data_IF_537060194558
#
_entry.id   IF_537060194558
#
_cell.length_a   1.000
_cell.length_b   1.000
_cell.length_c   1.000
_cell.angle_alpha   90.00
_cell.angle_beta   90.00
_cell.angle_gamma   90.00
#
_symmetry.space_group_name_H-M   'P 1'
#
loop_
_entity.id
_entity.type
_entity.pdbx_description
1 polymer ?
#
# COMPACT_ATOMS: atom_id res chain seq x y z
N UNK A 1 1.02 1.21 -20.97
CA UNK A 1 1.15 2.26 -21.01
C UNK A 1 1.28 3.22 -21.60
N UNK A 2 0.97 4.25 -22.02
CA UNK A 2 0.43 5.28 -23.07
C UNK A 2 1.14 6.26 -22.16
N UNK A 3 2.47 6.63 -22.61
CA UNK A 3 3.57 7.97 -22.51
C UNK A 3 3.32 8.91 -22.88
N UNK A 4 2.49 9.92 -23.26
CA UNK A 4 3.06 11.28 -23.65
C UNK A 4 3.74 11.84 -22.62
N UNK A 5 5.10 11.86 -23.73
CA UNK A 5 6.24 12.77 -23.35
C UNK A 5 6.27 14.08 -23.63
N UNK A 6 5.71 15.06 -22.87
CA UNK A 6 6.40 16.34 -23.07
C UNK A 6 7.76 15.97 -21.52
N UNK A 7 9.57 16.51 -22.35
CA UNK A 7 9.83 15.93 -21.92
C UNK A 7 10.79 15.98 -20.04
N UNK A 8 9.71 16.39 -19.71
CA UNK A 8 9.56 17.03 -18.11
C UNK A 8 8.35 16.74 -17.17
N UNK A 9 7.41 16.19 -18.50
CA UNK A 9 5.94 15.30 -17.46
C UNK A 9 5.53 14.44 -17.89
N UNK A 10 4.79 13.99 -16.73
CA UNK A 10 4.48 12.69 -17.43
C UNK A 10 3.01 12.29 -16.72
N UNK A 11 2.29 11.40 -17.63
CA UNK A 11 0.88 11.06 -16.70
C UNK A 11 1.01 9.68 -16.75
N UNK A 12 0.69 9.42 -15.56
CA UNK A 12 0.30 7.91 -14.72
C UNK A 12 -0.96 7.25 -14.35
N UNK A 13 -1.50 6.61 -15.23
CA UNK A 13 -2.71 6.17 -14.82
C UNK A 13 -2.66 4.27 -14.37
N UNK A 14 -3.43 3.63 -13.75
CA UNK A 14 -3.58 2.43 -13.37
C UNK A 14 -4.04 1.86 -12.72
N UNK A 15 -4.08 0.44 -11.95
CA UNK A 15 -4.71 0.29 -10.91
C UNK A 15 -4.10 0.32 -9.41
N UNK A 16 -4.49 0.05 -8.15
CA UNK A 16 -3.99 -0.02 -6.88
C UNK A 16 -4.57 -1.18 -6.19
N UNK A 17 -3.86 -1.29 -5.48
CA UNK A 17 -4.59 -2.54 -4.85
C UNK A 17 -5.42 -2.41 -3.41
N UNK A 18 -6.43 -2.88 -3.04
CA UNK A 18 -7.32 -2.67 -2.01
C UNK A 18 -8.15 -3.14 -1.49
N UNK A 19 -8.52 -3.26 0.08
CA UNK A 19 -9.53 -4.17 0.72
C UNK A 19 -10.39 -3.01 1.50
N UNK A 20 -11.90 -3.55 1.86
CA UNK A 20 -12.45 -2.80 2.28
C UNK A 20 -12.45 -3.31 4.04
N UNK A 21 -11.94 -2.56 4.95
CA UNK A 21 -12.06 -2.77 6.36
C UNK A 21 -13.57 -1.87 6.75
N UNK A 22 -14.08 -3.12 7.42
CA UNK A 22 -15.63 -2.81 8.03
C UNK A 22 -15.63 -1.30 8.54
N UNK A 23 -14.67 -0.93 9.58
CA UNK A 23 -14.43 0.00 10.35
C UNK A 23 -14.02 1.28 9.93
N UNK A 24 -12.53 1.10 9.12
CA UNK A 24 -12.33 2.04 8.44
C UNK A 24 -12.25 1.89 6.98
N UNK A 25 -12.91 1.57 6.50
CA UNK A 25 -13.42 1.85 4.84
C UNK A 25 -12.47 1.51 4.06
N UNK A 26 -12.06 1.88 2.70
CA UNK A 26 -11.01 1.43 2.20
C UNK A 26 -9.49 1.52 2.70
N UNK A 27 -8.75 0.27 2.48
CA UNK A 27 -7.65 0.13 2.69
C UNK A 27 -6.43 -0.02 1.09
N UNK A 28 -5.17 0.26 1.39
CA UNK A 28 -4.99 0.78 -0.33
C UNK A 28 -3.35 0.03 0.46
N UNK A 29 -2.75 -0.95 -0.72
CA UNK A 29 -1.76 -1.23 -0.67
C UNK A 29 0.06 0.39 -1.10
N UNK A 30 0.60 0.97 -0.03
CA UNK A 30 1.46 1.25 0.03
C UNK A 30 2.83 1.21 -0.20
N UNK A 31 3.89 1.66 -0.80
CA UNK A 31 5.14 0.91 -1.20
C UNK A 31 5.81 2.20 -1.46
N UNK A 32 7.07 2.72 -0.94
CA UNK A 32 8.10 3.70 -0.84
C UNK A 32 9.32 3.26 -1.28
N UNK A 33 10.08 3.51 -2.31
CA UNK A 33 11.39 3.11 -2.46
C UNK A 33 12.15 3.99 -2.02
N UNK A 34 13.14 3.60 -1.00
CA UNK A 34 14.18 4.29 -0.30
C UNK A 34 15.65 3.82 -0.65
N UNK A 35 15.40 3.79 -2.20
CA UNK A 35 16.79 3.39 -2.97
C UNK A 35 17.89 4.31 -3.76
N UNK A 36 16.52 6.10 -3.52
CA UNK A 36 17.48 7.03 -3.92
C UNK A 36 18.65 7.41 -2.57
N UNK A 37 18.56 7.00 -1.42
CA UNK A 37 19.00 7.16 -0.54
C UNK A 37 19.64 6.35 0.24
N UNK A 38 19.69 4.77 -0.35
CA UNK A 38 20.61 3.58 -0.17
C UNK A 38 19.70 3.36 1.05
N UNK A 39 18.53 3.41 1.70
CA UNK A 39 17.49 3.11 2.39
C UNK A 39 16.74 1.46 1.69
N UNK A 40 16.25 0.61 2.94
CA UNK A 40 15.37 -0.47 2.47
C UNK A 40 14.15 0.26 1.86
N UNK A 41 13.98 -0.15 1.07
CA UNK A 41 12.43 -0.23 0.14
C UNK A 41 11.46 -0.52 1.52
N UNK A 42 10.19 0.47 1.42
CA UNK A 42 9.05 0.10 2.99
C UNK A 42 7.52 -0.21 2.43
N UNK A 43 7.32 -0.91 2.26
CA UNK A 43 5.93 -1.90 2.28
C UNK A 43 4.91 -1.47 3.36
N UNK A 44 3.71 -1.14 3.51
CA UNK A 44 2.68 -0.20 4.09
C UNK A 44 1.63 -0.44 3.34
N UNK A 45 0.60 -0.15 4.50
CA UNK A 45 -0.67 0.00 4.18
C UNK A 45 -1.47 1.50 4.59
N UNK A 46 -1.71 1.74 3.43
CA UNK A 46 -2.92 3.45 3.68
C UNK A 46 -4.13 3.99 3.73
N UNK A 47 -4.52 4.64 4.41
CA UNK A 47 -6.21 4.51 4.19
C UNK A 47 -6.19 5.61 3.44
N UNK A 48 -5.14 5.73 2.42
CA UNK A 48 -5.16 7.28 1.37
C UNK A 48 -4.83 6.63 0.14
N UNK A 49 -5.54 6.56 -1.07
CA UNK A 49 -5.39 6.53 -2.16
C UNK A 49 -4.26 7.20 -2.85
N UNK A 50 -4.27 8.37 -2.17
CA UNK A 50 -3.00 9.13 -2.41
C UNK A 50 -1.72 8.43 -2.56
N UNK A 51 -1.59 7.66 -1.48
CA UNK A 51 -0.26 7.06 -1.41
C UNK A 51 -0.38 5.64 -1.35
N UNK A 52 -1.61 5.25 -2.30
CA UNK A 52 -1.31 3.96 -2.59
C UNK A 52 -0.81 3.67 -3.86
N UNK A 53 0.07 2.65 -3.81
CA UNK A 53 1.02 1.92 -4.88
C UNK A 53 0.40 1.44 -5.86
N UNK A 54 0.65 2.39 -7.49
CA UNK A 54 0.01 2.79 -8.35
C UNK A 54 0.58 1.80 -9.57
N UNK A 55 0.05 0.78 -10.03
CA UNK A 55 0.45 -0.38 -10.56
C UNK A 55 -0.23 -0.24 -12.00
N UNK A 56 0.58 -1.18 -12.96
CA UNK A 56 0.02 -1.18 -14.37
C UNK A 56 -1.32 -2.49 -14.49
N UNK A 57 -2.48 -2.38 -15.42
CA UNK A 57 -3.59 -3.16 -15.18
C UNK A 57 -2.61 -4.30 -15.87
N UNK A 58 -3.09 -5.28 -14.72
CA UNK A 58 -2.91 -6.61 -15.30
C UNK A 58 -1.76 -7.10 -14.98
N UNK A 59 -1.03 -6.23 -13.74
CA UNK A 59 0.34 -6.04 -13.19
C UNK A 59 0.54 -7.69 -12.74
N UNK A 60 -0.17 -8.74 -12.69
CA UNK A 60 -0.40 -9.78 -11.74
C UNK A 60 -0.21 -10.91 -12.69
N UNK A 61 0.43 -10.49 -14.41
CA UNK A 61 1.11 -11.17 -15.17
C UNK A 61 2.45 -10.52 -15.41
N UNK A 62 2.31 -9.89 -15.08
CA UNK A 62 3.77 -9.20 -15.03
C UNK A 62 4.98 -9.12 -14.15
N UNK A 63 6.00 -8.69 -14.76
CA UNK A 63 7.24 -8.88 -13.80
C UNK A 63 7.39 -8.19 -12.44
N UNK A 64 6.16 -7.53 -12.09
CA UNK A 64 5.55 -6.74 -11.27
C UNK A 64 5.24 -7.45 -10.18
N UNK A 65 4.33 -8.58 -10.20
CA UNK A 65 3.64 -9.85 -9.50
C UNK A 65 5.16 -10.27 -9.03
N UNK A 66 6.54 -10.09 -9.13
CA UNK A 66 7.76 -10.86 -8.34
C UNK A 66 8.11 -10.06 -7.63
N UNK A 67 7.73 -8.59 -7.10
CA UNK A 67 8.39 -7.52 -6.75
C UNK A 67 6.84 -7.43 -5.81
N UNK A 68 5.73 -6.94 -5.85
CA UNK A 68 4.80 -6.93 -4.72
C UNK A 68 4.13 -8.08 -4.93
N UNK A 69 4.03 -9.40 -5.37
CA UNK A 69 2.82 -10.33 -5.12
C UNK A 69 3.44 -10.41 -3.56
N UNK A 70 4.13 -10.14 -2.77
CA UNK A 70 3.89 -10.87 -1.36
C UNK A 70 4.23 -9.66 -0.60
N UNK A 71 3.34 -8.45 -1.04
CA UNK A 71 3.37 -6.64 -0.19
C UNK A 71 3.14 -7.32 1.19
N UNK A 72 1.74 -8.49 1.26
CA UNK A 72 0.75 -8.27 2.74
C UNK A 72 2.10 -9.21 3.88
N UNK A 73 2.83 -10.54 3.15
CA UNK A 73 4.00 -10.65 4.00
C UNK A 73 5.00 -10.39 4.37
N UNK A 74 5.56 -9.78 3.71
CA UNK A 74 6.45 -8.05 4.13
C UNK A 74 5.91 -6.94 4.62
N UNK A 75 4.44 -6.27 4.90
CA UNK A 75 3.88 -5.57 5.91
C UNK A 75 4.01 -6.54 7.06
N UNK A 76 3.29 -7.61 7.24
CA UNK A 76 3.13 -8.24 8.47
C UNK A 76 4.71 -8.71 8.69
N UNK A 77 5.50 -9.20 8.41
CA UNK A 77 6.64 -9.72 8.72
C UNK A 77 7.32 -8.55 9.39
N UNK A 78 7.57 -7.31 8.69
CA UNK A 78 8.32 -6.42 8.89
C UNK A 78 7.71 -5.26 10.40
N UNK A 79 6.07 -5.25 10.31
CA UNK A 79 5.14 -4.41 11.31
C UNK A 79 4.36 -5.33 11.94
N UNK A 80 4.63 -6.51 12.42
CA UNK A 80 4.15 -7.76 13.18
C UNK A 80 4.93 -8.56 14.03
N UNK A 81 4.76 -8.79 15.17
CA UNK A 81 5.21 -9.61 15.87
C UNK A 81 4.24 -10.53 16.58
N UNK A 82 4.41 -11.95 16.33
CA UNK A 82 3.93 -12.72 16.88
C UNK A 82 4.65 -13.54 17.53
N UNK A 83 4.59 -13.88 19.01
CA UNK A 83 5.04 -14.94 20.02
C UNK A 83 3.96 -15.05 21.28
N UNK A 84 4.48 -16.56 21.73
CA UNK A 84 3.71 -17.75 22.63
C UNK A 84 4.08 -16.62 23.98
N UNK A 85 3.66 -16.70 24.94
CA UNK A 85 3.81 -15.72 25.91
C UNK A 85 4.32 -16.75 27.30
N UNK A 86 5.78 -16.77 27.85
CA UNK A 86 6.18 -17.79 28.17
C UNK A 86 6.07 -17.59 29.64
N UNK A 87 5.66 -16.09 29.95
CA UNK A 87 4.61 -16.22 31.60
C UNK A 87 3.55 -16.71 31.76
N UNK A 88 2.85 -16.95 30.65
CA UNK A 88 2.10 -18.22 30.99
C UNK A 88 1.89 -19.14 30.04
N UNK A 89 3.07 -19.96 30.10
CA UNK A 89 3.65 -21.24 29.82
C UNK A 89 3.01 -21.60 28.26
N UNK A 90 3.37 -20.47 27.39
CA UNK A 90 3.17 -20.32 25.87
C UNK A 90 2.26 -20.82 25.41
N UNK A 91 0.64 -20.50 26.63
CA UNK A 91 -0.96 -20.78 26.24
C UNK A 91 -1.39 -19.89 25.26
N UNK A 92 -0.60 -18.39 25.62
CA UNK A 92 -1.43 -17.12 25.15
C UNK A 92 -0.80 -16.94 23.60
N UNK A 93 -1.27 -16.68 22.62
CA UNK A 93 -0.52 -16.26 21.34
C UNK A 93 -0.57 -14.89 21.62
N UNK A 94 0.43 -13.34 21.66
CA UNK A 94 0.84 -12.59 21.57
C UNK A 94 0.88 -11.65 20.57
N UNK A 95 0.61 -10.80 20.33
CA UNK A 95 0.52 -10.12 18.80
C UNK A 95 1.23 -8.58 18.80
N UNK A 96 1.93 -8.43 18.59
CA UNK A 96 2.26 -6.68 18.87
C UNK A 96 2.72 -5.78 17.20
N UNK A 97 1.76 -4.74 17.11
CA UNK A 97 1.77 -4.28 15.92
C UNK A 97 2.50 -3.18 16.36
N UNK A 98 3.39 -2.67 14.75
CA UNK A 98 4.35 -1.71 15.01
C UNK A 98 3.61 -0.71 13.75
N UNK A 99 3.98 0.90 13.96
CA UNK A 99 4.29 1.97 12.80
C UNK A 99 2.76 1.68 12.18
N UNK A 100 2.55 1.72 10.71
CA UNK A 100 1.14 1.77 10.28
C UNK A 100 0.10 0.73 10.52
N UNK A 101 0.61 -0.55 11.31
CA UNK A 101 -0.08 -1.32 11.43
C UNK A 101 -0.66 -0.91 12.92
N UNK A 102 -0.02 -0.86 13.57
CA UNK A 102 -0.33 -0.47 15.10
C UNK A 102 -1.43 0.87 15.01
N UNK A 103 -1.39 1.76 14.36
CA UNK A 103 -2.12 2.90 13.92
C UNK A 103 -3.37 2.45 13.15
N UNK A 104 -3.41 1.39 12.37
CA UNK A 104 -4.68 1.43 11.20
C UNK A 104 -5.55 0.62 12.68
N UNK A 105 -5.05 -0.33 13.13
CA UNK A 105 -5.42 -1.32 14.52
C UNK A 105 -6.15 -0.50 15.54
N UNK A 106 -5.56 0.48 16.12
CA UNK A 106 -6.26 1.35 17.25
C UNK A 106 -7.42 2.29 17.05
N UNK A 107 -7.73 2.40 14.91
CA UNK A 107 -8.64 2.67 14.74
C UNK A 107 -9.76 1.67 14.46
N UNK A 108 -9.76 0.70 14.12
CA UNK A 108 -10.14 -0.61 13.61
C UNK A 108 -11.24 -1.06 14.34
N UNK A 109 -11.43 -0.65 16.02
CA UNK A 109 -12.02 -1.64 16.70
C UNK A 109 -11.61 -2.99 17.52
N UNK A 110 -11.16 -3.52 16.18
CA UNK A 110 -10.33 -5.16 16.46
C UNK A 110 -9.25 -4.95 17.67
N UNK A 111 -9.04 -6.32 18.02
CA UNK A 111 -8.21 -6.58 19.19
C UNK A 111 -6.63 -6.54 17.94
N UNK A 112 -5.31 -6.81 18.24
CA UNK A 112 -4.52 -7.04 17.19
C UNK A 112 -4.68 -8.18 16.71
N UNK A 113 -4.91 -9.01 17.29
CA UNK A 113 -5.15 -10.49 16.64
C UNK A 113 -6.42 -10.76 15.55
N UNK A 114 -7.22 -10.17 15.86
CA UNK A 114 -8.42 -9.95 14.91
C UNK A 114 -7.87 -9.33 13.82
N UNK A 115 -7.59 -7.96 14.04
CA UNK A 115 -7.08 -7.04 12.93
C UNK A 115 -6.28 -7.83 11.54
N UNK A 116 -4.89 -8.77 12.65
CA UNK A 116 -3.91 -9.77 11.81
C UNK A 116 -4.40 -10.11 11.48
N UNK A 117 -5.67 -10.83 12.10
CA UNK A 117 -6.51 -12.22 11.48
C UNK A 117 -7.24 -11.54 9.90
N UNK A 118 -8.04 -10.64 10.15
CA UNK A 118 -8.63 -9.80 9.47
C UNK A 118 -7.30 -9.67 7.74
N UNK A 119 -6.60 -9.02 8.13
CA UNK A 119 -5.42 -8.38 7.29
C UNK A 119 -4.90 -9.73 6.07
N UNK A 120 -4.80 -10.72 6.42
CA UNK A 120 -4.54 -12.34 6.28
C UNK A 120 -6.10 -12.74 4.94
N UNK A 121 -7.35 -12.58 5.82
CA UNK A 121 -8.05 -12.97 4.96
C UNK A 121 -8.71 -12.17 4.20
N UNK A 122 -8.54 -10.85 4.34
CA UNK A 122 -9.01 -9.66 3.62
C UNK A 122 -9.12 -10.20 2.22
N UNK A 123 -10.21 -9.83 1.34
CA UNK A 123 -10.12 -9.70 -0.20
C UNK A 123 -9.62 -9.09 -0.90
N UNK A 124 -8.09 -8.75 -1.23
CA UNK A 124 -7.38 -7.99 -2.02
C UNK A 124 -7.40 -7.59 -3.64
N UNK A 125 -8.05 -7.06 -4.14
CA UNK A 125 -8.56 -6.48 -4.97
C UNK A 125 -7.61 -5.58 -5.86
N UNK A 126 -7.69 -5.87 -7.11
CA UNK A 126 -7.48 -4.49 -8.03
C UNK A 126 -8.10 -3.56 -8.19
N UNK A 127 -8.38 -2.14 -7.95
CA UNK A 127 -9.99 -1.63 -8.44
C UNK A 127 -9.13 -0.11 -9.27
N UNK A 128 -9.30 0.76 -10.06
CA UNK A 128 -9.35 2.10 -11.02
C UNK A 128 -8.46 2.31 -9.61
N UNK A 129 -7.20 3.65 -10.60
CA UNK A 129 -6.39 3.76 -9.62
C UNK A 129 -6.43 5.22 -9.89
N UNK A 130 -5.92 5.86 -9.21
CA UNK A 130 -5.81 7.77 -9.67
C UNK A 130 -5.44 7.78 -11.46
N UNK A 131 -5.27 9.15 -11.38
CA UNK A 131 -4.67 9.61 -12.51
C UNK A 131 -3.45 10.87 -11.94
N UNK A 132 -2.28 10.35 -11.77
CA UNK A 132 -1.28 11.02 -11.34
C UNK A 132 -0.36 11.93 -12.71
N UNK A 133 -0.22 13.12 -12.57
CA UNK A 133 0.34 13.66 -12.71
C UNK A 133 1.94 14.12 -12.52
N UNK A 134 2.94 13.67 -12.97
CA UNK A 134 4.36 13.63 -12.19
C UNK A 134 5.21 14.74 -13.32
N UNK A 135 6.20 15.53 -13.04
CA UNK A 135 7.12 16.09 -13.04
C UNK A 135 8.28 15.91 -12.77
N UNK A 136 9.65 16.30 -13.84
CA UNK A 136 10.61 15.75 -12.98
C UNK A 136 11.32 16.87 -12.44
N UNK A 137 11.76 16.78 -11.52
CA UNK A 137 12.53 17.65 -10.84
C UNK A 137 13.62 17.37 -10.53
N UNK A 138 14.68 18.33 -11.19
CA UNK A 138 16.43 18.14 -10.70
C UNK A 138 16.45 19.30 -9.25
N UNK A 139 17.22 17.98 -8.71
CA UNK A 139 17.22 18.93 -7.36
C UNK A 139 18.75 18.99 -7.17
N UNK A 140 19.69 19.09 -8.04
CA UNK A 140 21.12 19.73 -9.01
C UNK A 140 22.06 18.45 -8.74
N UNK A 141 22.01 17.45 -7.71
CA UNK A 141 22.38 16.17 -7.53
C UNK A 141 21.92 15.22 -8.48
N UNK A 142 20.21 15.32 -8.44
CA UNK A 142 19.89 14.00 -8.54
C UNK A 142 18.44 14.45 -9.38
N UNK A 143 17.70 13.91 -10.22
CA UNK A 143 16.51 14.13 -10.89
C UNK A 143 15.19 12.89 -10.40
N UNK A 144 14.32 13.71 -10.05
CA UNK A 144 13.23 12.37 -9.59
C UNK A 144 11.66 12.98 -9.85
N UNK A 145 11.10 11.90 -10.37
CA UNK A 145 9.74 12.33 -10.93
C UNK A 145 8.54 12.47 -9.76
N UNK A 146 8.31 14.06 -9.34
CA UNK A 146 7.41 14.73 -7.99
C UNK A 146 5.73 14.34 -8.57
N UNK A 147 4.98 14.33 -7.64
CA UNK A 147 3.78 14.38 -8.08
C UNK A 147 2.95 15.66 -8.13
N UNK A 148 3.10 16.08 -8.92
CA UNK A 148 2.38 17.45 -9.07
C UNK A 148 1.10 17.64 -9.17
N UNK A 149 0.49 16.55 -9.32
CA UNK A 149 -1.29 16.54 -9.13
C UNK A 149 -1.55 14.95 -9.18
N UNK A 150 -2.84 14.31 -8.44
CA UNK A 150 -3.65 13.28 -8.42
C UNK A 150 -4.95 13.61 -8.28
N UNK A 151 -5.48 13.04 -9.62
CA UNK A 151 -7.18 12.94 -9.42
C UNK A 151 -7.42 11.30 -8.92
N UNK A 152 -8.54 11.17 -8.03
CA UNK A 152 -9.18 9.95 -8.06
C UNK A 152 -9.93 9.72 -8.92
N UNK A 153 -10.38 8.52 -9.06
CA UNK A 153 -11.11 7.78 -10.75
C UNK A 153 -12.44 8.19 -9.88
N UNK A 154 -13.10 8.96 -10.98
CA UNK A 154 -14.51 9.13 -10.78
C UNK A 154 -15.53 8.17 -9.93
N UNK A 155 -16.20 8.35 -8.91
CA UNK A 155 -17.01 7.27 -8.54
C UNK A 155 -17.58 6.42 -9.50
N UNK A 156 -18.05 5.23 -9.67
CA UNK A 156 -18.71 4.58 -11.08
C UNK A 156 -19.92 4.64 -9.95
N UNK A 157 -20.87 5.53 -10.06
CA UNK A 157 -22.04 5.73 -9.98
C UNK A 157 -22.81 4.39 -10.39
N UNK A 158 -22.72 2.78 -8.92
CA UNK A 158 -23.60 2.06 -8.80
C UNK A 158 -25.34 2.98 -9.28
N UNK A 159 -25.50 2.77 -10.40
CA UNK A 159 -26.61 2.96 -10.46
C UNK A 159 -27.70 1.75 -9.66
N UNK A 160 -28.75 2.28 -8.81
CA UNK A 160 -29.83 1.49 -8.02
C UNK A 160 -30.25 -0.20 -8.73
#
# INVERSE_FOLDING_TARGET
>A
MQIELDDDRRTRTGVVVSATHPALGPLYWEFVSERSVGGPDYYSISTSMARALLLEPGWRETSALRYFGGHLSRVIKDQAREYRDPEYWGVDLVVELEDSLASLQAKSNQTEIEFLAWLRAAEWIDVPGPTVIEELIDHGFMEDWEVVSFTPPSAIQVQP
#
